data_IF_495289490054
#
_entry.id   IF_495289490054
#
_cell.length_a   1.000
_cell.length_b   1.000
_cell.length_c   1.000
_cell.angle_alpha   90.00
_cell.angle_beta   90.00
_cell.angle_gamma   90.00
#
_symmetry.space_group_name_H-M   'P 1'
#
loop_
_entity.id
_entity.type
_entity.pdbx_description
1 polymer ?
#
# COMPACT_ATOMS: atom_id res chain seq x y z
N UNK A 1 -2.44 -14.59 -43.06
CA UNK A 1 -3.03 -12.43 -42.42
C UNK A 1 -1.95 -12.71 -41.46
N UNK A 2 -1.05 -11.57 -41.20
CA UNK A 2 -0.76 -11.32 -39.83
C UNK A 2 -1.41 -10.09 -39.59
N UNK A 3 -2.12 -10.42 -38.24
CA UNK A 3 -2.47 -9.80 -37.24
C UNK A 3 -1.57 -8.46 -36.52
N UNK A 4 -1.64 -7.10 -37.24
CA UNK A 4 -0.77 -5.87 -37.13
C UNK A 4 -1.39 -5.71 -35.11
N UNK A 5 -0.97 -6.19 -34.71
CA UNK A 5 -1.46 -5.65 -33.12
C UNK A 5 -1.16 -3.98 -33.02
N UNK A 6 -2.01 -3.29 -33.29
CA UNK A 6 -1.96 -2.19 -33.43
C UNK A 6 -1.56 -1.72 -31.29
N UNK A 7 -0.06 -1.63 -31.56
CA UNK A 7 0.59 -1.61 -29.93
C UNK A 7 -0.26 0.02 -30.12
N UNK A 8 -0.96 0.82 -28.94
CA UNK A 8 -1.32 2.17 -29.54
C UNK A 8 0.26 2.86 -28.62
N UNK A 9 0.57 3.46 -28.80
CA UNK A 9 1.80 4.15 -28.84
C UNK A 9 1.55 5.42 -27.27
N UNK A 10 1.45 5.04 -26.25
CA UNK A 10 1.45 6.00 -25.30
C UNK A 10 2.99 6.93 -25.46
N UNK A 11 2.50 8.10 -24.92
CA UNK A 11 3.32 8.73 -24.32
C UNK A 11 4.44 8.54 -23.34
N UNK A 12 5.67 8.67 -23.68
CA UNK A 12 6.69 8.01 -22.75
C UNK A 12 6.42 9.02 -21.50
N UNK A 13 6.37 7.72 -20.24
CA UNK A 13 5.73 8.29 -18.84
C UNK A 13 6.93 9.53 -18.28
N UNK A 14 6.85 10.01 -17.47
CA UNK A 14 7.49 11.14 -16.62
C UNK A 14 7.91 11.10 -15.06
N UNK A 15 9.16 10.59 -15.12
CA UNK A 15 9.73 10.61 -13.54
C UNK A 15 9.02 11.73 -12.54
N UNK A 16 8.49 11.55 -11.52
CA UNK A 16 8.35 13.06 -10.60
C UNK A 16 9.53 13.23 -9.78
N UNK A 17 10.37 14.49 -9.26
CA UNK A 17 11.13 14.81 -8.53
C UNK A 17 10.29 15.96 -7.91
N UNK A 18 10.45 15.89 -6.00
CA UNK A 18 9.87 16.28 -5.24
C UNK A 18 11.33 16.61 -3.88
N UNK A 19 11.19 18.16 -3.49
CA UNK A 19 12.38 18.51 -2.93
C UNK A 19 12.05 19.22 -2.12
N UNK A 20 12.24 19.18 -0.48
CA UNK A 20 11.86 20.21 0.69
C UNK A 20 10.33 20.76 0.99
N UNK A 21 9.32 19.82 -0.22
CA UNK A 21 8.47 19.91 -0.05
C UNK A 21 7.32 20.34 1.28
N UNK A 22 7.18 21.45 1.83
CA UNK A 22 6.55 21.50 2.72
C UNK A 22 4.77 22.58 2.61
N UNK A 23 3.93 21.99 3.14
CA UNK A 23 2.18 22.51 3.35
C UNK A 23 2.05 22.40 4.73
N UNK A 24 1.37 23.70 5.23
CA UNK A 24 0.85 24.21 6.72
C UNK A 24 -0.63 24.32 6.40
N UNK A 25 -0.70 24.49 7.54
CA UNK A 25 -2.21 24.70 7.93
C UNK A 25 -2.52 25.06 9.40
N UNK A 26 -2.67 26.22 9.52
CA UNK A 26 -2.42 27.25 10.66
C UNK A 26 -0.69 26.68 11.06
N UNK A 27 -0.80 25.71 12.25
CA UNK A 27 0.15 25.43 13.43
C UNK A 27 0.74 24.14 12.76
N UNK A 28 -0.01 23.43 12.20
CA UNK A 28 0.08 21.91 11.86
C UNK A 28 1.04 21.91 10.54
N UNK A 29 1.77 21.37 10.29
CA UNK A 29 2.47 20.52 9.18
C UNK A 29 1.73 19.31 8.38
N UNK A 30 1.02 19.53 7.46
CA UNK A 30 0.46 18.47 6.81
C UNK A 30 1.39 18.16 5.89
N UNK A 31 2.63 18.35 5.13
CA UNK A 31 3.97 17.87 4.93
C UNK A 31 4.75 18.71 5.39
N UNK A 32 6.16 17.97 5.96
CA UNK A 32 7.12 18.45 6.71
C UNK A 32 8.19 18.22 5.76
N UNK A 33 8.65 19.42 4.89
CA UNK A 33 9.59 19.14 4.01
C UNK A 33 10.05 17.80 3.51
N UNK A 34 9.28 17.36 2.50
CA UNK A 34 8.98 15.80 1.98
C UNK A 34 10.29 16.35 0.72
N UNK A 35 10.81 15.16 0.44
CA UNK A 35 11.33 14.46 -0.53
C UNK A 35 11.06 13.00 -0.49
N UNK A 36 10.89 13.15 -2.33
CA UNK A 36 10.37 12.09 -3.45
C UNK A 36 10.75 11.57 -4.65
N UNK A 37 11.52 10.93 -4.79
CA UNK A 37 11.58 10.67 -6.42
C UNK A 37 10.34 9.28 -6.76
N UNK A 38 10.09 9.64 -7.80
CA UNK A 38 9.54 8.36 -8.44
C UNK A 38 9.67 8.60 -9.82
N UNK A 39 9.78 7.02 -10.30
CA UNK A 39 10.98 6.97 -11.29
C UNK A 39 9.39 6.89 -12.83
N UNK A 40 10.18 7.04 -13.70
CA UNK A 40 9.12 6.93 -15.00
C UNK A 40 8.42 5.41 -14.73
N UNK A 41 7.37 5.38 -15.14
CA UNK A 41 6.50 4.27 -15.41
C UNK A 41 6.30 3.11 -14.09
N UNK A 42 6.98 3.74 -13.00
CA UNK A 42 6.41 3.34 -11.48
C UNK A 42 5.01 3.88 -11.28
N UNK A 43 4.70 2.70 -10.05
CA UNK A 43 3.50 2.29 -9.34
C UNK A 43 4.06 2.73 -7.78
N UNK A 44 4.11 3.95 -7.56
CA UNK A 44 4.36 4.67 -6.14
C UNK A 44 2.76 4.64 -5.30
N UNK A 45 2.60 4.00 -4.32
CA UNK A 45 1.61 3.91 -3.28
C UNK A 45 2.05 4.49 -1.91
N UNK A 46 1.30 5.60 -1.96
CA UNK A 46 1.50 6.65 -0.54
C UNK A 46 0.81 6.04 0.33
N UNK A 47 1.42 5.48 1.78
CA UNK A 47 0.21 4.31 2.49
C UNK A 47 0.37 5.26 3.83
N UNK A 48 -0.62 5.21 4.84
CA UNK A 48 -0.50 5.95 6.07
C UNK A 48 -1.79 6.35 6.99
N UNK A 49 -1.85 6.39 7.65
CA UNK A 49 -3.11 6.68 8.85
C UNK A 49 -3.66 7.62 8.14
N UNK A 50 -5.04 8.00 8.65
CA UNK A 50 -6.25 9.05 8.15
C UNK A 50 -5.46 10.41 8.69
N UNK A 51 -5.21 11.46 7.43
CA UNK A 51 -4.19 12.49 8.82
C UNK A 51 -3.30 12.58 8.45
N UNK A 52 -2.20 11.98 7.75
CA UNK A 52 -0.62 11.85 7.79
C UNK A 52 -0.27 12.73 6.80
N UNK A 53 -1.37 13.32 5.56
CA UNK A 53 -0.81 13.73 4.95
C UNK A 53 -0.54 13.61 3.08
N UNK A 54 -0.85 12.39 2.60
CA UNK A 54 -1.18 11.34 1.70
C UNK A 54 -1.78 11.93 0.22
N UNK A 55 -3.46 12.81 1.13
CA UNK A 55 -4.27 13.36 -0.10
C UNK A 55 -3.43 15.10 -0.20
N UNK A 56 -3.18 15.67 0.54
CA UNK A 56 -2.31 16.89 0.41
C UNK A 56 -1.20 16.57 -0.40
N UNK A 57 -0.48 15.66 -0.29
CA UNK A 57 0.65 15.37 -1.18
C UNK A 57 0.13 15.13 -2.70
N UNK A 58 -0.76 14.24 -3.16
CA UNK A 58 -1.41 13.91 -4.02
C UNK A 58 -1.98 15.46 -4.75
N UNK A 59 -2.79 15.99 -3.85
CA UNK A 59 -3.30 17.49 -4.41
C UNK A 59 -2.20 18.56 -4.91
N UNK A 60 -1.04 18.30 -4.35
CA UNK A 60 -0.15 19.07 -4.22
C UNK A 60 0.88 18.81 -5.96
N UNK A 61 0.86 17.84 -6.38
CA UNK A 61 1.10 16.79 -7.00
C UNK A 61 0.82 17.25 -8.43
N UNK A 62 -1.09 17.14 -8.51
CA UNK A 62 -1.54 17.41 -9.05
C UNK A 62 -1.98 19.45 -9.34
N UNK A 63 -1.83 19.98 -8.90
CA UNK A 63 -2.03 21.22 -8.17
C UNK A 63 -3.09 21.72 -8.07
N UNK A 64 -3.89 21.33 -6.46
CA UNK A 64 -5.38 21.63 -6.55
C UNK A 64 -5.06 22.52 -5.10
N UNK A 65 -3.59 21.90 -4.68
CA UNK A 65 -3.05 22.56 -3.33
C UNK A 65 -1.55 23.23 -3.17
N UNK A 66 -1.11 24.58 -3.67
CA UNK A 66 -0.04 25.17 -3.32
C UNK A 66 0.69 24.96 -2.36
N UNK A 67 1.31 24.16 -2.41
CA UNK A 67 2.53 24.09 -1.20
C UNK A 67 3.66 25.67 -0.91
N UNK A 68 3.40 25.42 0.57
CA UNK A 68 3.96 26.65 1.14
C UNK A 68 5.57 26.88 0.75
N UNK A 69 6.68 25.56 0.27
CA UNK A 69 8.00 25.99 0.27
C UNK A 69 8.51 24.51 -0.38
N UNK A 70 9.08 24.28 -1.61
CA UNK A 70 9.63 23.49 -1.89
C UNK A 70 9.76 23.27 -4.02
N UNK A 71 9.75 21.99 -4.05
CA UNK A 71 9.98 21.80 -5.40
C UNK A 71 9.06 20.55 -6.08
N UNK A 72 8.62 20.87 -6.87
CA UNK A 72 7.53 19.45 -7.66
C UNK A 72 7.99 19.73 -9.39
N UNK A 73 8.79 18.73 -9.82
CA UNK A 73 9.23 18.75 -11.61
C UNK A 73 8.51 17.05 -11.92
N UNK A 74 8.61 17.48 -12.94
CA UNK A 74 7.98 16.22 -13.81
C UNK A 74 9.21 16.51 -15.29
N UNK A 75 10.10 15.59 -14.99
CA UNK A 75 11.17 15.54 -16.29
C UNK A 75 11.93 16.40 -15.54
N UNK A 76 12.19 17.42 -16.55
CA UNK A 76 13.04 18.64 -16.22
C UNK A 76 12.07 19.99 -16.10
N UNK A 77 11.30 19.46 -16.11
CA UNK A 77 10.01 20.67 -15.78
C UNK A 77 9.94 21.12 -14.58
N UNK A 78 9.79 22.47 -14.12
CA UNK A 78 8.83 22.87 -12.45
C UNK A 78 7.53 23.48 -13.08
N UNK A 79 7.16 22.22 -11.62
CA UNK A 79 5.78 22.08 -11.32
C UNK A 79 5.07 22.63 -10.64
N UNK A 80 5.98 23.24 -9.53
CA UNK A 80 5.31 23.67 -8.11
C UNK A 80 3.81 25.17 -8.64
N UNK A 81 4.19 26.47 -9.46
CA UNK A 81 3.17 27.16 -9.95
C UNK A 81 2.50 26.90 -11.11
N UNK A 82 2.53 25.46 -11.84
CA UNK A 82 1.54 25.41 -13.03
C UNK A 82 -0.10 24.70 -12.36
N UNK A 83 -0.65 25.30 -12.64
CA UNK A 83 -2.15 25.47 -12.13
C UNK A 83 -2.71 23.92 -12.83
N UNK A 84 -3.65 23.27 -11.98
CA UNK A 84 -3.93 21.98 -12.42
C UNK A 84 -4.16 21.58 -14.05
N UNK A 85 -4.43 22.29 -14.97
CA UNK A 85 -4.88 22.02 -16.26
C UNK A 85 -3.82 22.16 -17.17
N UNK A 86 -2.62 22.19 -16.56
CA UNK A 86 -1.72 22.60 -17.31
C UNK A 86 -0.22 21.49 -16.69
N UNK A 87 -0.45 20.84 -16.33
CA UNK A 87 0.11 19.75 -15.71
C UNK A 87 0.26 18.13 -16.50
N UNK A 88 -0.93 18.52 -17.42
CA UNK A 88 -1.81 17.09 -18.16
C UNK A 88 -1.45 15.97 -17.07
N UNK A 89 -1.45 15.54 -16.22
CA UNK A 89 -2.07 14.37 -15.23
C UNK A 89 -3.66 13.86 -15.33
N UNK A 90 -3.15 12.51 -15.58
CA UNK A 90 -5.13 11.88 -15.19
C UNK A 90 -5.04 11.87 -13.73
N UNK A 91 -6.71 12.31 -13.10
CA UNK A 91 -6.64 11.94 -11.63
C UNK A 91 -8.12 11.37 -11.52
N UNK A 92 -7.67 10.46 -10.68
CA UNK A 92 -9.21 9.73 -10.11
C UNK A 92 -9.42 10.01 -9.17
N UNK A 93 -10.54 10.76 -8.71
CA UNK A 93 -10.68 11.17 -7.06
C UNK A 93 -11.80 10.23 -6.34
N UNK A 94 -11.72 9.96 -5.06
CA UNK A 94 -12.30 9.00 -3.81
C UNK A 94 -13.80 8.66 -4.23
N UNK A 95 -14.36 10.15 -5.04
CA UNK A 95 -16.11 9.66 -5.23
C UNK A 95 -15.87 9.87 -6.99
N UNK A 96 -14.98 9.71 -7.39
CA UNK A 96 -14.77 9.20 -9.11
C UNK A 96 -15.42 10.81 -9.56
N UNK A 97 -15.76 11.66 -9.42
CA UNK A 97 -16.25 13.08 -9.81
C UNK A 97 -17.01 12.68 -11.17
N UNK A 98 -17.81 11.67 -11.13
CA UNK A 98 -17.94 11.95 -12.27
C UNK A 98 -19.85 12.65 -12.79
N UNK A 99 -19.49 12.93 -13.90
CA UNK A 99 -20.80 14.25 -14.14
C UNK A 99 -21.81 13.43 -14.11
N UNK A 100 -22.93 13.24 -13.48
CA UNK A 100 -24.50 12.57 -13.38
C UNK A 100 -25.40 12.68 -14.34
N UNK A 101 -25.14 13.95 -15.21
CA UNK A 101 -25.83 14.39 -16.56
C UNK A 101 -25.75 14.01 -17.81
N UNK A 102 -24.40 13.17 -17.87
CA UNK A 102 -23.66 12.78 -18.77
C UNK A 102 -23.86 11.81 -18.61
N UNK A 103 -23.85 10.57 -20.27
CA UNK A 103 -23.58 9.20 -20.25
C UNK A 103 -22.15 8.44 -19.95
N UNK A 104 -21.54 7.25 -20.00
CA UNK A 104 -20.24 7.24 -19.84
C UNK A 104 -19.55 7.49 -20.83
N UNK A 105 -19.76 7.52 -22.24
CA UNK A 105 -19.05 7.92 -23.42
C UNK A 105 -18.87 9.37 -23.34
N UNK A 106 -19.78 10.43 -22.90
CA UNK A 106 -19.17 11.56 -23.05
C UNK A 106 -18.63 11.90 -21.38
N UNK A 107 -18.35 11.18 -20.34
CA UNK A 107 -17.99 11.67 -19.40
C UNK A 107 -16.34 11.11 -20.05
N UNK A 108 -16.39 10.01 -20.87
CA UNK A 108 -14.78 9.58 -20.90
C UNK A 108 -14.51 10.66 -21.52
N UNK A 109 -15.38 11.12 -23.06
CA UNK A 109 -14.82 11.97 -23.85
C UNK A 109 -14.21 13.19 -23.62
N UNK A 110 -14.80 13.44 -22.02
CA UNK A 110 -15.24 14.96 -21.87
C UNK A 110 -13.27 15.63 -21.67
N UNK A 111 -12.53 14.99 -21.71
CA UNK A 111 -11.26 15.63 -21.61
C UNK A 111 -11.00 16.00 -23.00
N UNK A 112 -11.53 14.82 -23.86
CA UNK A 112 -10.73 14.92 -25.15
C UNK A 112 -11.18 16.52 -25.89
N UNK A 113 -13.05 16.69 -25.22
CA UNK A 113 -13.83 18.03 -25.79
C UNK A 113 -12.58 19.16 -25.27
N UNK A 114 -12.31 19.37 -24.32
CA UNK A 114 -11.48 20.24 -23.51
C UNK A 114 -10.45 20.50 -24.09
N UNK A 115 -10.00 19.27 -24.97
CA UNK A 115 -8.29 19.56 -25.48
C UNK A 115 -8.76 19.96 -27.45
N UNK A 116 -10.09 20.33 -27.50
CA UNK A 116 -10.11 20.60 -29.22
C UNK A 116 -10.00 19.22 -29.79
N UNK A 117 -10.23 17.99 -29.30
CA UNK A 117 -9.64 17.00 -30.19
C UNK A 117 -10.95 16.83 -30.90
N UNK A 118 -10.78 16.55 -33.05
CA UNK A 118 -11.59 15.89 -33.64
C UNK A 118 -12.61 15.15 -33.25
N UNK A 119 -14.00 15.27 -33.73
CA UNK A 119 -15.08 14.46 -33.20
C UNK A 119 -14.78 12.99 -33.44
N UNK A 120 -14.09 12.74 -35.16
CA UNK A 120 -13.96 11.28 -35.27
C UNK A 120 -12.48 10.60 -34.33
N UNK A 121 -11.91 11.72 -33.77
CA UNK A 121 -10.67 11.12 -33.26
C UNK A 121 -11.11 10.75 -31.81
N UNK A 122 -11.63 11.89 -31.56
CA UNK A 122 -12.62 11.68 -29.93
C UNK A 122 -13.19 10.58 -29.54
N UNK A 123 -14.07 10.09 -30.97
CA UNK A 123 -14.85 8.68 -30.59
C UNK A 123 -13.93 7.59 -30.97
N UNK A 124 -13.33 7.89 -31.84
CA UNK A 124 -12.32 6.60 -31.61
C UNK A 124 -11.52 6.31 -30.06
N UNK A 125 -10.99 7.12 -29.77
CA UNK A 125 -10.27 7.15 -28.54
C UNK A 125 -11.37 6.64 -27.22
N UNK A 126 -12.29 7.13 -27.44
CA UNK A 126 -13.36 6.73 -26.61
C UNK A 126 -13.57 5.23 -26.36
N UNK A 127 -13.90 4.85 -27.82
CA UNK A 127 -14.11 3.62 -27.93
C UNK A 127 -12.81 2.68 -27.48
N UNK A 128 -11.63 3.16 -27.83
CA UNK A 128 -9.75 2.02 -27.51
C UNK A 128 -10.50 2.13 -25.88
N UNK A 129 -10.72 3.11 -24.84
CA UNK A 129 -10.50 3.36 -23.67
C UNK A 129 -12.05 2.67 -23.31
N UNK A 130 -13.19 2.68 -23.34
CA UNK A 130 -14.45 1.16 -23.21
C UNK A 130 -14.02 0.16 -23.60
N UNK A 131 -12.77 0.20 -24.37
CA UNK A 131 -12.49 -1.20 -24.39
C UNK A 131 -11.56 -1.95 -23.68
N UNK A 132 -10.60 -1.21 -23.34
CA UNK A 132 -9.92 -1.16 -22.14
C UNK A 132 -10.25 -1.84 -20.55
N UNK A 133 -11.33 -0.56 -20.59
CA UNK A 133 -11.98 -1.05 -19.27
C UNK A 133 -12.91 -2.18 -19.27
N UNK A 134 -13.21 -2.76 -19.83
CA UNK A 134 -14.14 -3.76 -20.28
C UNK A 134 -15.93 -3.25 -20.55
N UNK A 135 -16.41 -2.22 -20.67
CA UNK A 135 -17.21 -1.57 -20.41
C UNK A 135 -17.72 -1.19 -22.25
N UNK A 136 -17.45 -2.06 -23.26
CA UNK A 136 -17.90 -1.49 -24.53
C UNK A 136 -19.29 -1.19 -24.79
N UNK A 137 -20.06 -1.90 -24.40
CA UNK A 137 -21.59 -2.27 -24.56
C UNK A 137 -22.41 -1.04 -23.76
N UNK A 138 -21.37 0.14 -22.48
CA UNK A 138 -21.81 0.56 -21.87
C UNK A 138 -21.88 2.28 -22.33
N UNK A 139 -21.53 2.36 -23.30
CA UNK A 139 -21.15 3.55 -23.88
C UNK A 139 -22.16 4.74 -23.76
N UNK A 140 -23.58 4.39 -24.11
CA UNK A 140 -25.24 5.56 -24.29
C UNK A 140 -25.50 5.41 -22.81
N UNK A 141 -25.42 4.50 -21.54
CA UNK A 141 -25.77 4.54 -20.11
C UNK A 141 -25.73 5.73 -19.63
N UNK A 142 -26.32 6.01 -18.31
CA UNK A 142 -26.37 6.95 -17.43
C UNK A 142 -25.44 6.89 -16.20
N UNK A 143 -24.81 7.76 -15.68
CA UNK A 143 -23.98 7.33 -14.59
C UNK A 143 -24.65 6.38 -13.50
N UNK A 144 -25.82 7.04 -13.12
CA UNK A 144 -27.03 6.42 -12.19
C UNK A 144 -27.12 4.64 -12.41
N UNK A 145 -27.13 4.31 -13.86
CA UNK A 145 -27.52 2.73 -14.25
C UNK A 145 -26.57 2.07 -13.88
N UNK A 146 -25.20 2.49 -13.14
CA UNK A 146 -23.65 1.84 -12.95
C UNK A 146 -23.91 1.56 -11.66
N UNK A 147 -22.84 -0.09 -11.59
CA UNK A 147 -22.54 -0.52 -10.61
C UNK A 147 -21.12 0.33 -10.04
N UNK A 148 -21.11 0.20 -8.73
CA UNK A 148 -19.61 0.92 -7.92
C UNK A 148 -18.76 0.67 -8.75
N UNK A 149 -18.32 -0.61 -9.00
CA UNK A 149 -16.94 -0.95 -9.77
C UNK A 149 -17.20 -0.57 -11.60
N UNK A 150 -18.53 -0.61 -12.09
CA UNK A 150 -18.52 -0.16 -13.49
C UNK A 150 -17.98 1.54 -13.16
N UNK A 151 -18.64 2.43 -12.43
CA UNK A 151 -18.62 3.89 -12.19
C UNK A 151 -17.04 4.31 -11.90
N UNK A 152 -16.21 3.26 -11.20
CA UNK A 152 -14.86 3.45 -10.54
C UNK A 152 -14.21 3.94 -12.34
N UNK A 153 -14.64 2.18 -13.12
CA UNK A 153 -14.13 1.39 -14.47
C UNK A 153 -14.37 2.69 -15.21
N UNK A 154 -14.98 3.53 -15.72
CA UNK A 154 -15.61 4.74 -15.97
C UNK A 154 -14.88 6.06 -15.70
N UNK A 155 -14.57 6.05 -14.68
CA UNK A 155 -13.56 7.23 -13.94
C UNK A 155 -11.95 6.94 -14.15
N UNK A 156 -11.48 5.74 -14.12
CA UNK A 156 -10.25 5.22 -14.48
C UNK A 156 -10.04 5.55 -16.31
N UNK A 157 -11.34 5.25 -17.14
CA UNK A 157 -11.11 5.69 -18.44
C UNK A 157 -10.90 6.78 -18.87
N UNK A 158 -11.57 7.84 -18.32
CA UNK A 158 -12.02 9.36 -18.34
C UNK A 158 -10.62 10.11 -18.53
N UNK A 159 -9.94 9.34 -16.85
CA UNK A 159 -8.14 9.48 -16.61
C UNK A 159 -7.00 9.52 -17.29
N UNK A 160 -7.36 8.36 -18.40
CA UNK A 160 -6.34 8.16 -19.03
C UNK A 160 -6.68 8.10 -20.38
N UNK A 161 -7.90 8.67 -20.51
CA UNK A 161 -8.14 8.97 -22.48
C UNK A 161 -7.40 9.59 -23.06
N UNK A 162 -6.80 10.52 -22.75
CA UNK A 162 -5.84 11.74 -23.53
C UNK A 162 -4.83 11.32 -23.54
N UNK A 163 -4.57 10.24 -22.73
CA UNK A 163 -3.12 9.88 -22.91
C UNK A 163 -1.93 10.52 -21.63
N UNK A 164 -1.93 10.42 -20.61
CA UNK A 164 -1.34 11.32 -20.25
C UNK A 164 -0.13 10.53 -19.56
N UNK A 165 0.85 11.21 -19.52
CA UNK A 165 2.41 10.65 -18.56
C UNK A 165 2.01 10.62 -17.14
N UNK A 166 1.44 11.02 -16.52
CA UNK A 166 1.39 10.56 -14.95
C UNK A 166 -0.41 10.22 -14.43
N UNK A 167 -0.45 8.94 -14.22
CA UNK A 167 -1.78 9.05 -13.12
C UNK A 167 -2.09 8.79 -11.73
N UNK A 168 -2.94 9.73 -11.39
CA UNK A 168 -2.84 10.19 -10.06
C UNK A 168 -4.37 9.46 -9.41
N UNK A 169 -4.09 8.89 -8.21
CA UNK A 169 -5.20 8.01 -7.94
C UNK A 169 -5.50 8.50 -6.65
N UNK A 170 -6.74 8.87 -5.64
CA UNK A 170 -7.47 8.78 -4.58
C UNK A 170 -8.51 8.38 -3.50
N UNK A 171 -7.77 7.09 -2.96
CA UNK A 171 -8.35 6.16 -2.79
C UNK A 171 -9.52 5.39 -3.46
N UNK A 172 -9.22 5.41 -4.58
CA UNK A 172 -10.39 5.01 -5.78
C UNK A 172 -11.08 3.25 -5.58
N UNK A 173 -10.53 2.43 -4.58
CA UNK A 173 -11.83 1.28 -4.03
C UNK A 173 -11.99 1.51 -3.17
N UNK A 174 -12.26 2.52 -2.39
CA UNK A 174 -11.92 2.70 -0.97
C UNK A 174 -13.71 2.23 -0.84
N UNK A 175 -14.43 2.67 -1.89
CA UNK A 175 -16.58 2.47 -1.76
C UNK A 175 -16.88 1.17 -1.85
N UNK A 176 -16.03 -0.10 -2.54
CA UNK A 176 -16.32 -0.93 -3.21
C UNK A 176 -16.15 -2.49 -2.18
N UNK A 177 -16.68 -3.35 -2.09
CA UNK A 177 -16.97 -4.44 -1.14
C UNK A 177 -15.74 -5.35 -1.35
N UNK A 178 -15.18 -6.14 -0.23
CA UNK A 178 -14.53 -7.10 -0.19
C UNK A 178 -13.87 -7.60 -1.54
N UNK A 179 -14.92 -8.12 -2.31
CA UNK A 179 -14.75 -9.28 -3.18
C UNK A 179 -14.32 -8.40 -4.10
N UNK A 180 -15.10 -7.54 -5.38
CA UNK A 180 -14.73 -6.34 -5.91
C UNK A 180 -13.87 -5.63 -6.09
N UNK A 181 -13.36 -5.57 -4.60
CA UNK A 181 -11.68 -4.63 -4.20
C UNK A 181 -10.64 -5.68 -4.43
N UNK A 182 -11.22 -6.67 -4.48
CA UNK A 182 -9.80 -7.65 -5.01
C UNK A 182 -9.58 -8.07 -6.32
N UNK A 183 -10.69 -8.20 -6.95
CA UNK A 183 -10.56 -8.24 -8.49
C UNK A 183 -9.97 -6.62 -9.17
N UNK A 184 -10.06 -5.85 -8.54
CA UNK A 184 -10.29 -4.37 -9.12
C UNK A 184 -8.84 -4.28 -9.29
N UNK A 185 -7.89 -4.19 -7.87
CA UNK A 185 -6.66 -4.61 -7.49
C UNK A 185 -6.12 -5.38 -8.79
N UNK A 186 -6.22 -6.61 -9.16
CA UNK A 186 -5.81 -7.46 -10.45
C UNK A 186 -6.30 -6.51 -11.39
N UNK A 187 -7.22 -6.09 -11.74
CA UNK A 187 -7.51 -5.37 -13.05
C UNK A 187 -6.55 -3.75 -12.99
N UNK A 188 -6.06 -3.42 -12.07
CA UNK A 188 -5.49 -1.99 -12.02
C UNK A 188 -4.00 -1.71 -12.18
N UNK A 189 -3.52 -2.95 -12.07
CA UNK A 189 -2.23 -3.54 -11.69
C UNK A 189 -2.14 -4.00 -13.21
N UNK A 190 -2.76 -4.89 -13.83
CA UNK A 190 -2.70 -5.07 -15.52
C UNK A 190 -2.95 -3.58 -16.57
N UNK A 191 -3.42 -3.14 -15.92
CA UNK A 191 -3.90 -1.59 -16.64
C UNK A 191 -3.12 -1.02 -16.96
N UNK A 192 -2.29 -0.38 -15.61
CA UNK A 192 -0.82 0.43 -14.91
C UNK A 192 -0.02 -0.04 -16.03
N UNK A 193 0.43 -1.96 -16.33
CA UNK A 193 1.45 -2.59 -17.35
C UNK A 193 0.94 -2.05 -18.16
N UNK A 194 -0.33 -1.97 -18.83
CA UNK A 194 -0.58 -2.07 -20.38
C UNK A 194 -0.41 -0.34 -20.59
N UNK A 195 -0.86 0.97 -19.69
CA UNK A 195 -0.68 1.66 -19.77
C UNK A 195 1.34 2.35 -19.91
N UNK A 196 1.89 2.12 -19.12
CA UNK A 196 3.08 2.28 -18.98
C UNK A 196 3.57 3.18 -18.17
N UNK A 197 2.20 3.90 -17.54
CA UNK A 197 2.04 5.59 -16.97
C UNK A 197 2.83 5.64 -15.27
N UNK A 198 3.58 6.57 -15.18
CA UNK A 198 4.03 6.86 -13.91
C UNK A 198 2.56 7.14 -13.22
N UNK A 199 2.38 5.99 -11.71
CA UNK A 199 1.45 6.09 -11.20
C UNK A 199 1.82 6.02 -9.97
N UNK A 200 0.83 7.73 -9.20
CA UNK A 200 0.62 7.88 -7.54
C UNK A 200 -0.64 7.77 -7.16
N UNK A 201 -0.63 6.26 -6.30
CA UNK A 201 -1.99 5.84 -5.76
C UNK A 201 -1.86 6.39 -4.15
N UNK A 202 -2.93 6.66 -3.72
CA UNK A 202 -3.72 6.95 -2.29
C UNK A 202 -3.86 6.19 -2.11
N UNK A 203 -3.97 5.19 -0.77
CA UNK A 203 -4.24 4.47 0.03
C UNK A 203 -4.33 4.11 1.82
N UNK A 204 -5.13 4.06 2.08
CA UNK A 204 -5.19 3.39 3.73
C UNK A 204 -5.80 2.08 3.75
N UNK A 205 -5.34 1.02 3.00
CA UNK A 205 -5.29 -0.49 2.84
C UNK A 205 -4.44 -1.00 2.42
N UNK A 206 -3.96 -1.35 3.57
CA UNK A 206 -2.33 -1.90 3.29
C UNK A 206 -2.03 -3.42 2.04
N UNK A 207 -3.47 -3.83 2.31
CA UNK A 207 -3.06 -5.18 1.20
C UNK A 207 -3.16 -4.70 0.25
N UNK A 208 -3.85 -3.40 -0.65
CA UNK A 208 -3.51 -3.05 -1.91
C UNK A 208 -2.69 -2.30 -1.68
N UNK A 209 -1.54 -1.44 -1.42
CA UNK A 209 -0.18 -1.57 -1.13
C UNK A 209 0.42 -2.27 -1.82
N UNK A 210 0.55 -3.83 -0.83
CA UNK A 210 1.31 -4.55 -0.51
C UNK A 210 1.26 -5.56 -2.29
N UNK A 211 -0.22 -5.03 -2.46
CA UNK A 211 -0.76 -6.52 -4.05
C UNK A 211 -0.04 -5.31 -5.09
N UNK A 212 -0.02 -4.13 -5.29
CA UNK A 212 0.04 -3.59 -6.50
C UNK A 212 1.39 -2.78 -6.78
N UNK A 213 2.02 -2.05 -5.74
CA UNK A 213 3.32 -1.75 -5.98
C UNK A 213 3.95 -1.99 -6.61
N UNK A 214 4.89 -1.03 -7.01
CA UNK A 214 6.29 -1.06 -7.39
C UNK A 214 7.32 -0.95 -6.03
N UNK A 215 6.83 0.38 -5.36
CA UNK A 215 7.17 1.14 -4.18
C UNK A 215 6.21 1.33 -3.56
N UNK A 216 6.31 1.31 -1.83
CA UNK A 216 5.15 1.88 -0.92
C UNK A 216 6.50 3.35 -0.39
N UNK A 217 5.40 4.38 0.17
CA UNK A 217 5.50 5.51 0.98
C UNK A 217 5.03 5.28 1.91
N UNK A 218 5.29 5.23 3.02
CA UNK A 218 4.61 5.05 3.92
C UNK A 218 4.90 6.44 4.76
N UNK A 219 3.80 6.99 5.07
CA UNK A 219 3.60 8.76 5.55
C UNK A 219 3.24 8.70 7.24
N UNK A 220 3.76 9.47 7.69
CA UNK A 220 3.41 9.65 8.86
C UNK A 220 3.59 11.11 9.52
N UNK A 221 2.43 11.95 10.38
CA UNK A 221 2.63 13.03 10.58
C UNK A 221 3.43 14.60 9.77
N UNK A 222 3.09 14.07 8.27
CA UNK A 222 3.37 14.49 7.03
C UNK A 222 5.02 14.45 6.78
N UNK A 223 5.28 13.30 7.02
CA UNK A 223 6.85 12.72 6.98
C UNK A 223 7.17 11.33 6.63
N UNK A 224 7.72 10.88 5.77
CA UNK A 224 7.79 9.17 5.52
C UNK A 224 9.00 8.91 6.32
N UNK A 225 8.34 8.05 6.86
CA UNK A 225 9.07 6.85 7.48
C UNK A 225 9.75 5.32 6.48
N UNK A 226 9.31 5.39 6.08
CA UNK A 226 10.41 4.37 5.13
C UNK A 226 9.57 4.45 3.62
N UNK A 227 10.82 4.24 2.82
CA UNK A 227 10.14 4.22 1.24
C UNK A 227 10.95 2.64 0.86
N UNK A 228 9.97 1.83 0.44
CA UNK A 228 10.84 0.70 -0.24
C UNK A 228 9.71 -0.47 -1.04
N UNK A 229 10.27 -0.93 -1.42
CA UNK A 229 9.57 -2.29 -2.42
C UNK A 229 8.34 -2.90 -0.84
N UNK A 230 7.35 -3.64 -1.25
CA UNK A 230 6.55 -4.16 -0.73
C UNK A 230 7.19 -4.98 0.35
N UNK A 231 7.83 -5.86 -0.30
CA UNK A 231 8.63 -7.26 0.56
C UNK A 231 9.37 -6.92 1.45
N UNK A 232 10.38 -5.28 1.28
CA UNK A 232 11.14 -5.09 1.85
C UNK A 232 10.73 -4.19 2.99
N UNK A 233 9.33 -3.74 3.15
CA UNK A 233 8.84 -2.71 4.14
C UNK A 233 8.10 -3.80 4.99
N UNK A 234 7.39 -5.08 4.46
CA UNK A 234 6.96 -6.31 5.19
C UNK A 234 7.97 -6.81 6.13
N UNK A 235 9.55 -6.95 5.34
CA UNK A 235 10.05 -8.09 6.05
C UNK A 235 11.15 -7.16 6.83
N UNK A 236 11.55 -6.17 6.60
CA UNK A 236 12.33 -5.35 6.98
C UNK A 236 11.92 -3.55 7.18
N UNK A 237 10.88 -3.61 8.36
CA UNK A 237 10.34 -2.41 8.37
C UNK A 237 11.19 -1.43 9.50
N UNK A 238 11.84 0.01 9.36
CA UNK A 238 12.31 0.61 9.54
C UNK A 238 12.25 0.80 10.73
N UNK A 239 11.48 0.83 11.87
CA UNK A 239 10.63 1.33 13.29
C UNK A 239 9.90 0.84 13.31
N UNK A 240 9.69 0.85 14.98
CA UNK A 240 8.18 0.18 15.07
C UNK A 240 7.00 0.88 14.54
N UNK A 241 7.01 2.12 14.43
CA UNK A 241 5.92 2.25 13.74
C UNK A 241 5.28 2.00 12.61
N UNK A 242 6.28 1.17 11.73
CA UNK A 242 6.34 0.87 9.88
C UNK A 242 5.67 -0.67 10.24
N UNK A 243 6.73 -1.25 11.43
CA UNK A 243 6.09 -2.36 11.78
C UNK A 243 4.87 -3.21 12.30
N UNK A 244 4.31 -1.99 13.08
CA UNK A 244 2.83 -2.33 13.69
C UNK A 244 2.22 -1.79 12.15
N UNK A 245 2.23 -0.52 12.15
CA UNK A 245 0.77 0.00 10.96
C UNK A 245 1.01 -1.48 9.52
N UNK A 246 2.21 -1.68 9.09
CA UNK A 246 2.07 -2.64 8.20
C UNK A 246 1.77 -4.29 8.60
N UNK A 247 0.88 -4.62 8.44
CA UNK A 247 0.74 -6.00 9.08
C UNK A 247 0.39 -5.78 10.48
N UNK A 248 0.16 -7.59 10.78
CA UNK A 248 -0.39 -7.87 12.23
C UNK A 248 1.19 -7.88 12.90
N UNK A 249 1.37 -7.40 14.18
CA UNK A 249 2.59 -7.61 14.54
C UNK A 249 2.10 -7.88 16.24
N UNK A 250 3.45 -8.83 16.81
CA UNK A 250 3.59 -8.44 18.06
C UNK A 250 4.91 -8.21 18.28
N UNK A 251 5.22 -7.20 18.92
CA UNK A 251 6.90 -6.21 19.35
C UNK A 251 6.89 -7.22 20.72
N UNK A 252 7.99 -7.50 20.91
CA UNK A 252 8.35 -7.89 22.35
C UNK A 252 9.87 -7.29 22.75
N UNK A 253 9.77 -6.43 23.67
CA UNK A 253 11.01 -6.00 24.08
C UNK A 253 12.09 -6.56 24.34
N UNK A 254 13.78 -6.40 24.11
CA UNK A 254 14.52 -7.27 24.07
C UNK A 254 15.91 -6.78 25.11
N UNK A 255 15.78 -6.73 25.78
CA UNK A 255 17.09 -7.08 26.73
C UNK A 255 18.91 -7.59 25.90
N UNK A 256 19.55 -6.19 26.16
CA UNK A 256 20.79 -6.81 25.57
C UNK A 256 22.00 -6.94 26.82
N UNK A 257 22.56 -7.91 26.27
CA UNK A 257 23.63 -8.62 27.35
C UNK A 257 25.05 -7.45 27.01
N UNK A 258 25.97 -7.61 28.01
CA UNK A 258 27.55 -6.97 27.81
C UNK A 258 28.42 -7.38 26.12
N UNK A 259 27.89 -8.91 26.22
CA UNK A 259 28.21 -9.76 24.97
C UNK A 259 27.50 -8.99 23.52
N UNK A 260 27.05 -8.63 23.79
CA UNK A 260 25.69 -7.95 22.60
C UNK A 260 25.02 -8.94 22.21
N UNK A 261 24.35 -9.95 22.83
CA UNK A 261 23.17 -10.69 22.46
C UNK A 261 22.23 -10.51 23.34
N UNK A 262 21.39 -10.48 21.95
CA UNK A 262 19.39 -9.86 22.21
C UNK A 262 18.64 -10.68 22.93
N UNK A 263 17.90 -10.97 24.00
CA UNK A 263 17.17 -11.83 24.82
C UNK A 263 16.23 -11.25 24.98
N UNK A 264 14.86 -12.39 24.62
CA UNK A 264 13.44 -11.46 25.21
C UNK A 264 13.39 -13.10 26.70
N UNK A 265 13.54 -11.89 28.17
CA UNK A 265 13.55 -12.93 29.34
C UNK A 265 15.11 -13.86 28.98
N UNK A 266 14.92 -14.99 29.34
CA UNK A 266 15.98 -16.41 28.85
C UNK A 266 16.75 -16.63 27.83
N UNK A 267 15.26 -16.37 26.63
CA UNK A 267 15.23 -16.57 25.17
C UNK A 267 16.80 -15.94 24.80
N UNK A 268 17.94 -16.70 24.01
CA UNK A 268 18.28 -16.03 23.24
C UNK A 268 17.99 -15.74 21.68
N UNK A 269 17.62 -14.40 20.85
CA UNK A 269 16.91 -14.25 20.32
C UNK A 269 18.34 -13.92 18.82
N UNK A 270 19.30 -13.80 18.87
CA UNK A 270 20.06 -13.06 18.38
C UNK A 270 21.32 -12.41 19.08
N UNK A 271 22.83 -12.66 18.03
CA UNK A 271 23.85 -12.40 18.40
C UNK A 271 24.44 -11.33 17.73
N UNK A 272 25.84 -10.03 18.08
CA UNK A 272 26.62 -9.54 17.04
C UNK A 272 25.95 -8.39 17.15
N UNK A 273 24.99 -7.99 18.25
CA UNK A 273 24.98 -6.25 18.48
C UNK A 273 25.63 -5.43 19.34
N UNK A 274 26.96 -6.25 19.62
CA UNK A 274 27.89 -5.42 20.25
C UNK A 274 28.46 -3.69 20.13
N UNK A 275 28.71 -3.84 18.81
CA UNK A 275 28.74 -2.51 17.71
C UNK A 275 27.86 -1.55 18.15
N UNK A 276 26.80 -1.69 17.91
CA UNK A 276 25.69 -0.55 17.89
C UNK A 276 25.56 0.29 19.56
N UNK A 277 25.27 1.15 19.24
CA UNK A 277 24.96 2.02 20.55
C UNK A 277 23.31 2.11 21.08
N UNK A 278 22.91 1.77 20.10
CA UNK A 278 21.21 1.09 20.62
C UNK A 278 21.12 0.33 21.98
N UNK A 279 20.47 0.91 22.88
CA UNK A 279 19.85 0.06 23.65
C UNK A 279 18.78 -1.14 23.94
N UNK A 280 18.20 -0.30 23.41
CA UNK A 280 16.61 -0.90 23.50
C UNK A 280 16.21 -1.30 22.15
N UNK A 281 15.76 -2.68 22.18
CA UNK A 281 15.73 -3.11 20.45
C UNK A 281 13.87 -3.92 20.82
N UNK A 282 13.36 -4.10 19.48
CA UNK A 282 12.03 -4.80 19.77
C UNK A 282 12.21 -5.89 18.79
N UNK A 283 11.46 -7.62 19.32
CA UNK A 283 11.91 -8.20 18.32
C UNK A 283 10.27 -8.54 17.66
N UNK A 284 10.33 -8.16 16.23
CA UNK A 284 8.61 -7.53 15.42
C UNK A 284 8.77 -9.56 15.20
N UNK A 285 7.38 -10.00 15.52
CA UNK A 285 6.66 -11.36 15.34
C UNK A 285 5.68 -10.78 14.42
N UNK A 286 5.59 -11.75 13.08
CA UNK A 286 4.40 -11.79 12.34
C UNK A 286 3.70 -13.22 12.72
N UNK A 287 2.20 -13.15 13.18
CA UNK A 287 1.43 -13.93 13.64
C UNK A 287 1.53 -15.31 12.22
N UNK A 288 1.83 -14.96 11.33
CA UNK A 288 1.89 -16.16 9.98
C UNK A 288 2.95 -16.80 9.74
N UNK A 289 4.24 -16.25 10.51
CA UNK A 289 5.60 -16.80 10.78
C UNK A 289 5.73 -17.64 11.96
N UNK A 290 4.79 -17.62 12.68
CA UNK A 290 4.78 -18.88 14.15
C UNK A 290 4.43 -20.09 13.64
N UNK A 291 5.00 -21.26 14.32
CA UNK A 291 4.29 -22.73 14.28
C UNK A 291 4.00 -23.20 15.38
N UNK A 292 3.17 -24.09 15.51
CA UNK A 292 3.14 -25.16 16.95
C UNK A 292 4.29 -26.22 16.45
N UNK A 293 4.78 -26.34 17.94
CA UNK A 293 5.91 -27.37 17.96
C UNK A 293 5.17 -28.48 18.74
N UNK A 294 5.44 -29.13 17.67
CA UNK A 294 5.07 -31.03 18.27
C UNK A 294 6.18 -31.83 19.03
N UNK A 295 5.52 -32.15 19.87
CA UNK A 295 6.81 -32.71 20.90
C UNK A 295 8.28 -33.72 20.23
N UNK A 296 8.18 -34.08 19.57
CA UNK A 296 9.35 -34.50 18.33
C UNK A 296 9.83 -33.92 17.61
N UNK A 297 10.06 -32.28 17.63
CA UNK A 297 10.06 -31.50 16.86
C UNK A 297 10.83 -30.23 17.37
N UNK A 298 12.06 -30.74 18.09
CA UNK A 298 12.87 -29.24 18.86
C UNK A 298 14.26 -29.43 18.32
N UNK A 299 14.17 -28.77 17.41
CA UNK A 299 15.54 -28.40 16.96
C UNK A 299 15.39 -26.30 16.96
N UNK A 300 16.11 -26.25 18.40
CA UNK A 300 16.64 -24.81 19.05
C UNK A 300 17.39 -24.59 17.99
N UNK A 301 18.82 -24.87 17.83
CA UNK A 301 19.73 -24.55 16.70
C UNK A 301 18.84 -23.64 15.60
N UNK A 302 17.97 -23.84 14.95
CA UNK A 302 17.26 -23.47 14.09
C UNK A 302 16.16 -22.68 14.21
N UNK A 303 15.27 -22.79 15.38
CA UNK A 303 14.38 -22.16 16.06
C UNK A 303 14.33 -21.95 17.48
N UNK A 304 13.47 -20.77 17.70
CA UNK A 304 13.35 -19.89 18.91
C UNK A 304 11.74 -20.39 19.15
N UNK A 305 11.78 -20.91 20.78
CA UNK A 305 10.93 -21.49 21.38
C UNK A 305 10.16 -20.43 21.97
N UNK A 306 8.51 -20.56 22.16
CA UNK A 306 8.16 -19.55 23.27
C UNK A 306 7.60 -20.30 24.22
N UNK A 307 7.00 -20.41 25.14
CA UNK A 307 6.14 -21.31 25.46
C UNK A 307 5.30 -20.67 26.39
N UNK A 308 3.79 -20.26 26.29
CA UNK A 308 2.81 -19.42 26.80
C UNK A 308 1.69 -20.38 26.73
N UNK A 309 0.65 -19.94 27.59
CA UNK A 309 -0.90 -20.65 28.13
C UNK A 309 -1.76 -19.50 26.91
N UNK A 310 -2.89 -20.17 26.28
CA UNK A 310 -3.83 -19.90 25.81
C UNK A 310 -4.70 -19.10 26.34
N UNK A 311 -4.73 -17.69 25.83
CA UNK A 311 -5.90 -16.20 26.75
C UNK A 311 -7.50 -16.65 26.09
N UNK A 312 -7.05 -16.52 24.72
CA UNK A 312 -8.45 -16.90 23.53
C UNK A 312 -7.84 -17.09 22.35
N UNK A 313 -8.94 -17.93 22.17
CA UNK A 313 -8.91 -18.60 20.42
C UNK A 313 -10.40 -18.53 19.50
N UNK A 314 -10.07 -18.26 18.79
CA UNK A 314 -11.04 -17.16 17.53
C UNK A 314 -10.80 -18.37 16.30
N UNK A 315 -11.87 -18.82 16.21
CA UNK A 315 -12.25 -19.30 14.85
C UNK A 315 -13.06 -18.50 14.18
N UNK A 316 -12.31 -18.21 12.63
CA UNK A 316 -12.46 -17.31 11.67
C UNK A 316 -12.56 -17.90 10.54
N UNK A 317 -13.31 -19.23 10.22
CA UNK A 317 -13.32 -19.65 8.78
C UNK A 317 -12.20 -20.70 7.85
N UNK A 318 -11.43 -20.18 7.03
CA UNK A 318 -10.03 -20.60 6.57
C UNK A 318 -8.91 -21.06 7.38
N UNK A 319 -9.43 -19.49 8.53
CA UNK A 319 -7.83 -19.39 9.82
C UNK A 319 -8.60 -19.86 11.10
N UNK A 320 -7.55 -20.00 12.35
CA UNK A 320 -7.50 -19.61 13.53
C UNK A 320 -6.87 -18.76 14.16
N UNK A 321 -6.86 -17.97 14.93
CA UNK A 321 -6.42 -17.07 15.86
C UNK A 321 -6.42 -17.37 16.94
N UNK A 322 -4.96 -17.48 17.71
CA UNK A 322 -5.05 -17.45 19.39
C UNK A 322 -3.90 -16.38 19.80
N UNK A 323 -4.35 -16.01 21.05
CA UNK A 323 -3.10 -14.75 21.71
C UNK A 323 -3.01 -15.70 23.18
N UNK A 324 -1.77 -15.38 23.27
CA UNK A 324 -0.91 -16.63 23.92
C UNK A 324 -0.26 -15.62 24.67
N UNK A 325 -0.66 -15.82 25.77
CA UNK A 325 0.49 -15.51 27.41
C UNK A 325 1.77 -15.90 27.37
N UNK A 326 2.55 -15.13 26.83
CA UNK A 326 4.41 -15.84 27.68
C UNK A 326 4.38 -15.55 28.81
N UNK A 327 3.87 -14.33 29.58
CA UNK A 327 4.05 -13.93 30.70
C UNK A 327 2.18 -13.19 31.06
N UNK A 328 2.77 -12.39 32.56
CA UNK A 328 1.60 -11.38 32.85
C UNK A 328 1.70 -10.12 31.96
N UNK A 329 2.77 -9.61 31.37
CA UNK A 329 3.05 -8.30 30.75
C UNK A 329 2.94 -8.86 29.13
N UNK A 330 3.31 -9.78 28.64
CA UNK A 330 3.62 -10.53 27.23
C UNK A 330 2.75 -11.25 26.33
N UNK A 331 1.99 -10.65 25.32
CA UNK A 331 1.81 -12.14 24.65
C UNK A 331 1.94 -11.85 23.35
N UNK A 332 1.39 -12.93 22.72
CA UNK A 332 2.19 -13.30 20.91
C UNK A 332 0.93 -13.60 20.71
N UNK A 333 0.57 -13.29 18.93
CA UNK A 333 -0.79 -13.94 18.66
C UNK A 333 -0.36 -14.68 17.29
N UNK A 334 -0.50 -16.00 17.49
CA UNK A 334 -0.75 -17.35 16.18
C UNK A 334 -2.02 -17.18 15.64
N UNK A 335 -1.39 -17.22 14.00
CA UNK A 335 -2.36 -17.41 12.95
C UNK A 335 -2.17 -18.79 12.53
N UNK A 336 -2.97 -19.65 11.89
CA UNK A 336 -3.06 -20.86 11.48
C UNK A 336 -4.31 -21.69 10.52
N UNK A 337 -3.72 -21.98 9.63
CA UNK A 337 -4.77 -22.94 8.53
C UNK A 337 -5.56 -23.95 9.22
N UNK A 338 -6.81 -23.76 9.42
CA UNK A 338 -8.11 -24.84 9.66
C UNK A 338 -8.03 -25.86 9.05
N UNK A 339 -7.44 -26.25 7.71
CA UNK A 339 -7.48 -27.26 7.01
C UNK A 339 -6.20 -28.43 7.69
N UNK A 340 -5.15 -28.01 8.40
CA UNK A 340 -4.68 -29.21 9.01
C UNK A 340 -4.74 -30.42 9.98
N UNK A 341 -5.30 -31.32 9.51
CA UNK A 341 -5.77 -32.74 10.51
C UNK A 341 -5.65 -32.46 12.02
N UNK A 342 -6.42 -32.59 12.27
CA UNK A 342 -6.99 -33.08 14.02
C UNK A 342 -6.60 -32.79 15.27
N UNK A 343 -5.40 -31.98 15.16
CA UNK A 343 -4.52 -31.64 16.46
C UNK A 343 -5.06 -30.14 17.17
N UNK A 344 -6.01 -29.47 16.12
CA UNK A 344 -6.55 -28.33 16.71
C UNK A 344 -8.11 -28.05 17.74
N UNK A 345 -8.61 -29.32 17.61
CA UNK A 345 -10.03 -28.74 18.05
C UNK A 345 -10.18 -28.87 19.17
N UNK A 346 -9.20 -29.32 20.07
CA UNK A 346 -8.62 -29.35 21.23
C UNK A 346 -8.29 -27.82 22.25
N UNK A 347 -7.85 -26.90 21.36
CA UNK A 347 -7.36 -25.75 22.02
C UNK A 347 -8.31 -25.12 22.60
N UNK A 348 -7.67 -25.03 24.17
CA UNK A 348 -9.19 -24.22 25.06
C UNK A 348 -7.80 -23.06 25.70
N UNK A 349 -8.77 -22.20 26.07
CA UNK A 349 -8.07 -21.12 27.27
C UNK A 349 -7.49 -21.51 28.29
N UNK A 350 -6.57 -21.15 28.73
CA UNK A 350 -5.79 -22.29 29.92
C UNK A 350 -4.88 -23.28 29.56
N UNK A 351 -4.78 -23.66 28.43
CA UNK A 351 -3.58 -24.76 27.92
C UNK A 351 -2.17 -24.52 27.60
N UNK A 352 -1.34 -24.68 28.24
CA UNK A 352 -0.06 -24.82 27.68
C UNK A 352 0.50 -25.11 26.46
N UNK A 353 1.40 -23.95 25.34
CA UNK A 353 1.46 -24.27 23.43
C UNK A 353 3.23 -23.86 23.64
N UNK A 354 3.45 -24.86 23.04
CA UNK A 354 4.91 -24.45 22.45
C UNK A 354 5.13 -23.61 21.28
N UNK A 355 5.44 -22.93 21.32
CA UNK A 355 5.35 -22.35 19.89
C UNK A 355 7.03 -22.03 18.84
N UNK A 356 7.11 -21.67 17.81
CA UNK A 356 8.66 -21.85 17.58
C UNK A 356 8.12 -20.61 16.36
N UNK A 357 9.30 -19.72 15.83
CA UNK A 357 9.57 -19.17 15.37
C UNK A 357 10.83 -19.52 14.59
N UNK A 358 11.17 -19.56 13.47
CA UNK A 358 12.37 -19.83 12.91
C UNK A 358 13.64 -18.61 12.35
N UNK A 359 14.69 -18.86 13.04
CA UNK A 359 15.89 -17.66 13.10
C UNK A 359 16.14 -17.05 12.14
N UNK A 360 15.62 -17.67 10.78
CA UNK A 360 16.06 -17.34 9.42
C UNK A 360 14.29 -15.95 9.51
N UNK A 361 13.55 -15.79 10.15
CA UNK A 361 12.55 -15.10 10.29
C UNK A 361 12.43 -14.32 11.19
N UNK A 362 13.38 -13.84 11.79
CA UNK A 362 13.82 -12.87 13.23
C UNK A 362 13.67 -11.75 12.28
N UNK A 363 12.61 -10.80 13.39
CA UNK A 363 13.22 -9.30 12.80
C UNK A 363 13.34 -8.73 13.85
N UNK A 364 14.72 -8.13 13.80
CA UNK A 364 14.77 -7.06 14.93
C UNK A 364 14.98 -5.90 14.74
N UNK A 365 14.43 -4.70 15.07
CA UNK A 365 14.17 -3.24 14.79
C UNK A 365 14.80 -2.47 16.39
N UNK A 366 15.49 -1.25 16.18
CA UNK A 366 15.90 -0.57 16.93
C UNK A 366 14.41 0.14 17.85
N UNK A 367 14.02 -0.08 18.96
CA UNK A 367 13.15 0.68 19.66
C UNK A 367 13.45 2.42 19.47
N UNK A 368 13.04 3.49 19.02
CA UNK A 368 12.94 4.39 18.90
C UNK A 368 12.65 5.06 19.97
N UNK A 369 13.04 5.56 20.95
CA UNK A 369 12.52 6.56 21.83
C UNK A 369 12.59 7.96 21.06
N UNK A 370 11.53 8.18 21.44
CA UNK A 370 10.60 9.36 21.13
C UNK A 370 11.71 10.50 21.59
#
# INVERSE_FOLDING_TARGET
MQDKNNVVEYSKALPISIRGLTKRYGSLYALNSIDLDVSSGEFLTLLGPSGSGKTTLLMAIAGFNRPDSGSIRFGDSEMILAPPHKREVGMVFQNYALFPHMTVAENIGFPLKLRKIGSKECQQRVDEALSTVQLLNLGDRRIDQLSGGQKQRVALARAFVFRPRILLMDEPLSALDKKLREQMQIELKQLHRKLGVTTVYVTHDQREALTMSDRIAVINEGKFEQIDSPEFIYNKPANSFVADFIGESTMLPLGKKTSGDLFFQDILISSGYSNYSQEEWLLVIRPERLFLVEKNNLDSDQNIIFEGVIKEFVYQGETAFALIALSDQHSLSIRFSTDSSGSRDNMRPGESLKIGLKRSEVIIIPENSN
#
